data_IF_349071742115
#
_entry.id   IF_349071742115
#
_cell.length_a   1.000
_cell.length_b   1.000
_cell.length_c   1.000
_cell.angle_alpha   90.00
_cell.angle_beta   90.00
_cell.angle_gamma   90.00
#
_symmetry.space_group_name_H-M   'P 1'
#
loop_
_entity.id
_entity.type
_entity.pdbx_description
1 polymer ?
#
# COMPACT_ATOMS: atom_id res chain seq x y z
N UNK A 1 -14.43 2.16 42.57
CA UNK A 1 -13.75 2.05 40.84
C UNK A 1 -13.71 2.97 40.27
N UNK A 2 -12.37 3.55 39.69
CA UNK A 2 -12.89 4.51 38.72
C UNK A 2 -13.13 3.85 37.26
N UNK A 3 -13.92 4.51 36.81
CA UNK A 3 -14.85 3.54 35.70
C UNK A 3 -13.92 4.04 34.40
N UNK A 4 -13.28 4.60 34.32
CA UNK A 4 -11.92 5.06 33.00
C UNK A 4 -11.13 4.67 33.44
N UNK A 5 -10.72 3.70 32.53
CA UNK A 5 -9.51 3.13 31.99
C UNK A 5 -8.18 3.10 30.82
N UNK A 6 -7.31 3.56 30.94
CA UNK A 6 -6.35 3.52 29.85
C UNK A 6 -5.37 2.28 29.95
N UNK A 7 -4.94 1.81 28.96
CA UNK A 7 -3.93 0.64 28.52
C UNK A 7 -2.62 1.06 27.68
N UNK A 8 -1.70 1.49 28.35
CA UNK A 8 -0.86 2.16 27.38
C UNK A 8 -0.12 0.85 26.49
N UNK A 9 -0.12 0.15 26.78
CA UNK A 9 0.28 -1.59 26.14
C UNK A 9 -0.21 -1.43 24.69
N UNK A 10 -1.71 -1.55 24.90
CA UNK A 10 -2.45 -1.55 23.91
C UNK A 10 -2.82 -0.13 23.20
N UNK A 11 -2.22 0.60 23.79
CA UNK A 11 -2.85 1.88 23.10
C UNK A 11 -4.12 2.12 23.36
N UNK A 12 -5.25 2.37 24.33
CA UNK A 12 -6.39 2.21 24.30
C UNK A 12 -6.76 3.09 25.63
N UNK A 13 -8.19 3.12 25.50
CA UNK A 13 -9.08 3.76 26.35
C UNK A 13 -10.43 3.17 26.89
N UNK A 14 -10.94 2.66 27.86
CA UNK A 14 -12.20 2.55 28.02
C UNK A 14 -12.90 3.04 28.85
N UNK A 15 -14.00 3.36 29.02
CA UNK A 15 -14.84 4.46 30.05
C UNK A 15 -16.58 3.35 30.17
N UNK A 16 -16.41 2.45 30.99
CA UNK A 16 -17.17 1.43 31.93
C UNK A 16 -18.33 1.83 32.07
N UNK A 17 -18.64 3.31 32.59
CA UNK A 17 -20.00 3.96 32.90
C UNK A 17 -20.34 4.72 31.42
N UNK A 18 -19.71 4.97 30.41
CA UNK A 18 -20.41 5.01 28.94
C UNK A 18 -20.63 4.22 28.12
N UNK A 19 -19.54 2.79 28.14
CA UNK A 19 -19.46 1.95 27.51
C UNK A 19 -18.95 2.35 25.96
N UNK A 20 -17.97 3.04 26.03
CA UNK A 20 -17.48 3.99 25.36
C UNK A 20 -15.50 3.79 25.46
N UNK A 21 -14.85 3.47 24.49
CA UNK A 21 -13.64 2.77 23.84
C UNK A 21 -12.63 3.81 22.54
N UNK A 22 -11.45 3.25 22.56
CA UNK A 22 -10.90 3.59 21.48
C UNK A 22 -9.52 3.81 21.73
N UNK A 23 -8.45 4.50 20.75
CA UNK A 23 -7.67 5.00 20.68
C UNK A 23 -7.15 5.93 21.33
N UNK A 24 -6.28 6.61 21.25
CA UNK A 24 -5.85 7.72 21.76
C UNK A 24 -6.17 9.59 21.12
N UNK A 25 -6.52 9.06 20.02
CA UNK A 25 -7.21 10.02 18.66
C UNK A 25 -8.71 9.86 19.12
N UNK A 26 -9.08 9.33 19.57
CA UNK A 26 -10.63 8.71 19.60
C UNK A 26 -11.00 9.69 21.08
N UNK A 27 -10.13 9.62 21.96
CA UNK A 27 -9.74 9.97 23.03
C UNK A 27 -9.60 11.43 23.03
N UNK A 28 -9.11 12.18 22.31
CA UNK A 28 -9.00 13.41 21.94
C UNK A 28 -9.67 13.94 21.32
N UNK A 29 -10.62 13.66 20.46
CA UNK A 29 -11.70 13.98 19.93
C UNK A 29 -12.68 13.95 20.77
N UNK A 30 -13.31 12.88 21.42
CA UNK A 30 -14.29 13.16 22.55
C UNK A 30 -13.80 14.79 23.76
N UNK A 31 -12.45 14.41 23.56
CA UNK A 31 -11.89 15.56 24.83
C UNK A 31 -12.34 17.18 24.61
N UNK A 32 -12.07 17.05 23.06
CA UNK A 32 -12.16 18.53 22.39
C UNK A 32 -13.12 19.02 21.39
N UNK A 33 -14.23 17.64 21.52
CA UNK A 33 -15.18 17.47 20.71
C UNK A 33 -14.87 18.21 18.98
N UNK A 34 -14.11 17.35 18.82
CA UNK A 34 -13.63 17.50 17.36
C UNK A 34 -13.33 16.22 16.48
N UNK A 35 -13.86 16.24 15.15
CA UNK A 35 -13.41 15.66 14.31
C UNK A 35 -11.87 15.65 13.74
N UNK A 36 -11.10 17.34 13.57
CA UNK A 36 -10.25 17.55 12.83
C UNK A 36 -8.99 17.41 13.22
N UNK A 37 -8.61 16.04 12.70
CA UNK A 37 -7.34 15.29 13.38
C UNK A 37 -5.71 16.05 13.27
N UNK A 38 -5.75 16.95 12.71
CA UNK A 38 -4.21 18.25 12.49
C UNK A 38 -4.83 18.72 13.54
N UNK A 39 -5.97 19.17 13.95
CA UNK A 39 -6.17 20.01 14.87
C UNK A 39 -5.88 19.14 16.94
N UNK A 40 -6.44 18.01 16.87
CA UNK A 40 -6.36 16.77 17.50
C UNK A 40 -5.00 16.51 18.29
N UNK A 41 -3.73 16.61 17.26
CA UNK A 41 -2.44 15.83 17.13
C UNK A 41 -2.05 17.43 18.36
N UNK A 42 -2.21 18.16 17.46
CA UNK A 42 -1.67 19.74 17.73
C UNK A 42 -1.92 19.95 19.27
N UNK A 43 -3.66 19.74 19.86
CA UNK A 43 -3.39 19.53 21.51
C UNK A 43 -3.06 18.41 22.21
N UNK A 44 -2.87 16.87 21.66
CA UNK A 44 -2.03 15.95 21.98
C UNK A 44 -0.75 16.46 22.19
N UNK A 45 -0.08 17.19 21.14
CA UNK A 45 1.05 17.60 21.66
C UNK A 45 1.74 18.68 22.63
N UNK A 46 0.39 19.77 23.14
CA UNK A 46 0.70 21.03 23.79
C UNK A 46 0.42 20.08 25.29
N UNK A 47 -0.20 18.91 25.22
CA UNK A 47 -0.21 18.22 26.88
C UNK A 47 0.58 17.40 26.79
N UNK A 48 1.99 17.51 25.96
CA UNK A 48 3.24 16.15 26.28
C UNK A 48 4.25 16.90 25.54
N UNK A 49 4.57 18.12 26.12
CA UNK A 49 5.88 18.81 26.06
C UNK A 49 7.27 17.97 26.28
N UNK A 50 6.89 17.43 27.29
CA UNK A 50 7.80 16.25 27.10
C UNK A 50 8.24 15.30 26.56
N UNK A 51 7.39 14.85 25.83
CA UNK A 51 7.36 13.69 24.92
C UNK A 51 7.87 14.09 23.61
N UNK A 52 9.24 13.76 23.30
CA UNK A 52 10.14 13.83 22.13
C UNK A 52 9.43 13.14 21.26
N UNK A 53 9.08 13.58 19.56
CA UNK A 53 8.54 12.50 18.87
C UNK A 53 9.68 11.15 18.66
N UNK A 54 9.66 10.01 19.08
CA UNK A 54 10.24 8.71 18.85
C UNK A 54 10.47 9.02 17.31
N UNK A 55 11.57 9.27 16.90
CA UNK A 55 11.77 8.47 15.16
C UNK A 55 11.10 7.67 15.21
N UNK A 56 9.98 7.83 14.61
CA UNK A 56 8.81 6.55 13.93
C UNK A 56 9.96 6.17 12.49
N UNK A 57 10.61 5.43 12.55
CA UNK A 57 11.19 4.67 11.58
C UNK A 57 10.07 3.65 11.32
N UNK A 58 9.04 3.46 10.16
CA UNK A 58 8.77 2.53 9.66
C UNK A 58 9.74 1.76 9.68
N UNK A 59 10.07 0.72 10.35
CA UNK A 59 11.19 0.15 10.83
C UNK A 59 12.00 -0.49 9.39
N UNK A 60 13.30 0.66 9.48
CA UNK A 60 14.24 0.93 8.55
C UNK A 60 14.15 0.07 7.58
N UNK A 61 13.70 0.38 6.19
CA UNK A 61 14.30 -0.84 5.07
C UNK A 61 15.34 -1.47 5.49
N UNK A 62 15.06 -3.34 6.05
CA UNK A 62 16.41 -3.90 6.91
C UNK A 62 17.43 -3.37 5.78
N UNK A 63 18.33 -2.89 6.11
CA UNK A 63 19.27 -2.17 5.21
C UNK A 63 19.49 -3.75 4.27
N UNK A 64 19.04 -3.31 2.71
CA UNK A 64 18.80 -4.55 1.65
C UNK A 64 19.95 -4.34 1.20
N UNK A 65 20.44 -5.00 1.48
CA UNK A 65 22.40 -5.13 0.76
C UNK A 65 21.74 -5.62 -0.47
N UNK A 66 22.28 -4.42 -0.65
CA UNK A 66 22.43 -3.56 -2.57
C UNK A 66 23.50 -4.78 -3.46
N UNK A 67 24.03 -5.85 -3.02
CA UNK A 67 24.90 -6.25 -3.17
C UNK A 67 24.43 -7.56 -3.85
N UNK A 68 23.71 -8.36 -3.67
CA UNK A 68 23.46 -9.39 -4.08
C UNK A 68 22.67 -10.15 -4.77
N UNK A 69 21.14 -9.22 -4.68
CA UNK A 69 19.78 -10.21 -5.36
C UNK A 69 19.69 -9.48 -6.80
N UNK A 70 19.97 -10.26 -7.74
CA UNK A 70 19.74 -9.44 -9.05
C UNK A 70 18.57 -10.05 -9.52
N UNK A 71 18.01 -8.56 -9.93
CA UNK A 71 16.54 -8.15 -9.97
C UNK A 71 16.10 -8.11 -11.35
N UNK A 72 15.43 -8.57 -12.32
CA UNK A 72 15.25 -8.49 -13.42
C UNK A 72 13.87 -8.68 -14.10
N UNK A 73 13.85 -7.32 -15.02
CA UNK A 73 12.36 -6.78 -15.37
C UNK A 73 12.84 -7.78 -16.88
N UNK A 74 11.75 -8.70 -17.48
CA UNK A 74 11.76 -9.47 -18.52
C UNK A 74 10.03 -9.70 -19.18
N UNK A 75 10.23 -9.53 -20.62
CA UNK A 75 8.55 -9.62 -20.84
C UNK A 75 8.25 -10.72 -20.50
N UNK A 76 6.94 -10.92 -20.23
CA UNK A 76 6.03 -12.12 -19.25
C UNK A 76 6.43 -13.36 -20.63
N UNK A 77 6.67 -14.29 -19.39
CA UNK A 77 7.28 -15.78 -20.35
C UNK A 77 6.33 -16.97 -19.13
N UNK A 78 6.42 -16.61 -18.13
CA UNK A 78 6.05 -17.58 -16.88
C UNK A 78 4.70 -17.77 -17.31
N UNK A 79 4.43 -19.33 -17.62
CA UNK A 79 3.11 -20.41 -17.65
C UNK A 79 2.35 -20.10 -16.82
N UNK A 80 2.88 -20.13 -15.02
CA UNK A 80 2.18 -19.72 -14.05
C UNK A 80 1.89 -18.24 -14.19
N UNK A 81 2.14 -17.26 -14.43
CA UNK A 81 1.57 -15.62 -14.43
C UNK A 81 0.61 -16.02 -15.99
N UNK A 82 0.62 -16.52 -16.62
CA UNK A 82 -0.20 -16.56 -17.54
C UNK A 82 -1.35 -17.27 -17.23
N UNK A 83 -1.66 -18.35 -16.64
CA UNK A 83 -2.17 -19.22 -15.82
C UNK A 83 -3.46 -18.27 -14.73
N UNK A 84 -2.34 -17.60 -13.93
CA UNK A 84 -2.57 -16.65 -13.19
C UNK A 84 -3.83 -15.69 -13.68
N UNK A 85 -3.48 -14.90 -14.42
CA UNK A 85 -3.82 -13.85 -15.82
C UNK A 85 -5.69 -14.39 -16.08
N UNK A 86 -5.46 -15.98 -16.63
CA UNK A 86 -6.28 -16.42 -17.33
C UNK A 86 -7.68 -16.82 -15.91
N UNK A 87 -7.26 -16.97 -15.08
CA UNK A 87 -8.07 -17.24 -13.35
C UNK A 87 -8.72 -16.04 -13.06
N UNK A 88 -7.83 -14.93 -13.47
CA UNK A 88 -8.53 -13.47 -12.86
C UNK A 88 -9.20 -13.06 -14.38
N UNK A 89 -9.70 -13.50 -15.24
CA UNK A 89 -10.52 -13.54 -16.57
C UNK A 89 -9.82 -11.97 -17.30
N UNK A 90 -8.19 -11.97 -17.35
CA UNK A 90 -7.67 -10.46 -17.77
C UNK A 90 -6.97 -11.35 -19.27
N UNK A 91 -7.58 -10.50 -20.66
CA UNK A 91 -7.07 -11.10 -21.72
C UNK A 91 -5.10 -10.73 -21.76
N UNK A 92 -4.81 -11.96 -22.38
CA UNK A 92 -3.56 -12.64 -21.91
C UNK A 92 -2.78 -11.05 -23.34
N UNK A 93 -3.20 -10.53 -24.25
CA UNK A 93 -2.95 -9.56 -25.01
C UNK A 93 -2.50 -8.23 -24.30
N UNK A 94 -3.77 -7.90 -23.41
CA UNK A 94 -3.43 -6.85 -22.61
C UNK A 94 -2.49 -6.92 -21.41
N UNK A 95 -2.46 -8.00 -20.74
CA UNK A 95 -1.75 -8.19 -19.95
C UNK A 95 -0.04 -8.42 -20.59
N UNK A 96 0.21 -8.84 -21.68
CA UNK A 96 1.68 -8.70 -22.56
C UNK A 96 2.13 -7.03 -22.86
N UNK A 97 0.76 -6.58 -23.07
CA UNK A 97 1.42 -4.92 -23.74
C UNK A 97 1.28 -4.43 -22.76
N UNK A 98 0.60 -4.18 -21.29
CA UNK A 98 0.43 -3.50 -19.70
C UNK A 98 1.94 -3.67 -19.24
N UNK A 99 2.26 -5.21 -18.58
CA UNK A 99 2.49 -5.85 -18.00
C UNK A 99 4.14 -6.46 -18.48
N UNK A 100 5.14 -6.73 -17.75
CA UNK A 100 6.57 -7.41 -17.36
C UNK A 100 6.58 -8.91 -16.06
N UNK A 101 7.26 -8.98 -16.17
CA UNK A 101 8.03 -10.41 -15.38
C UNK A 101 8.90 -9.37 -14.70
N UNK A 102 8.87 -9.88 -13.45
CA UNK A 102 10.00 -9.76 -12.62
C UNK A 102 10.50 -11.14 -12.11
N UNK A 103 11.63 -10.68 -12.33
CA UNK A 103 12.26 -12.28 -11.52
C UNK A 103 13.14 -11.71 -10.78
N UNK A 104 13.49 -11.86 -9.43
CA UNK A 104 14.10 -11.91 -8.14
C UNK A 104 14.91 -13.08 -7.02
N UNK A 105 15.63 -12.83 -6.43
CA UNK A 105 16.12 -13.89 -5.19
C UNK A 105 15.60 -13.35 -3.83
N UNK A 106 15.03 -14.05 -3.03
CA UNK A 106 15.08 -13.77 -1.80
C UNK A 106 15.16 -15.07 -0.95
N UNK A 107 16.09 -14.78 0.39
CA UNK A 107 16.48 -15.65 0.79
C UNK A 107 16.89 -17.45 0.36
N UNK A 108 18.03 -17.23 -0.86
CA UNK A 108 18.57 -17.95 -1.49
C UNK A 108 17.78 -18.60 -2.25
N UNK A 109 16.00 -17.99 -2.69
CA UNK A 109 15.27 -18.84 -3.55
C UNK A 109 14.63 -17.63 -4.75
N UNK A 110 14.34 -18.13 -6.00
CA UNK A 110 14.24 -17.45 -7.00
C UNK A 110 12.96 -17.35 -7.08
N UNK A 111 12.25 -16.13 -7.00
CA UNK A 111 10.86 -15.85 -7.56
C UNK A 111 10.53 -15.07 -8.51
N UNK A 112 9.15 -14.83 -9.05
CA UNK A 112 8.49 -14.64 -10.32
C UNK A 112 7.47 -13.79 -10.29
N UNK A 113 7.16 -12.64 -10.39
CA UNK A 113 5.56 -11.94 -10.50
C UNK A 113 5.79 -10.91 -11.52
N UNK A 114 4.04 -10.92 -11.98
CA UNK A 114 4.15 -9.46 -12.29
C UNK A 114 4.74 -8.27 -11.68
N UNK A 115 4.50 -7.58 -12.77
CA UNK A 115 5.89 -6.12 -12.52
C UNK A 115 5.05 -5.29 -13.68
N UNK A 116 3.80 -4.40 -13.11
CA UNK A 116 3.08 -3.22 -13.48
C UNK A 116 3.94 -2.01 -13.34
N UNK A 117 4.30 -1.29 -14.53
CA UNK A 117 4.83 0.20 -14.06
C UNK A 117 4.25 1.39 -13.79
N UNK A 118 5.20 1.78 -12.53
CA UNK A 118 4.38 3.50 -12.39
C UNK A 118 5.19 4.67 -13.05
N UNK A 119 4.59 6.21 -12.94
CA UNK A 119 4.90 6.93 -13.06
C UNK A 119 6.24 7.32 -12.93
N UNK A 120 6.90 7.08 -11.88
CA UNK A 120 8.65 7.01 -11.11
C UNK A 120 9.63 6.04 -11.47
N UNK A 121 8.97 5.06 -12.16
CA UNK A 121 9.96 4.17 -12.67
C UNK A 121 10.12 3.04 -11.75
N UNK A 122 9.36 3.05 -10.50
CA UNK A 122 8.79 2.01 -9.67
C UNK A 122 7.92 0.71 -10.55
N UNK A 123 7.54 -0.15 -9.74
CA UNK A 123 6.80 -1.41 -10.49
C UNK A 123 5.74 -1.69 -9.03
N UNK A 124 4.77 -1.90 -9.12
CA UNK A 124 3.82 -2.46 -8.72
C UNK A 124 4.10 -4.03 -8.89
N UNK A 125 3.77 -4.88 -7.97
CA UNK A 125 4.71 -6.35 -8.16
C UNK A 125 3.40 -6.94 -7.77
N UNK A 126 2.96 -8.88 -7.92
CA UNK A 126 2.16 -9.55 -7.87
C UNK A 126 1.83 -10.25 -8.45
N UNK A 127 1.87 -11.65 -7.51
CA UNK A 127 1.19 -12.99 -8.34
C UNK A 127 0.53 -13.84 -7.52
N UNK A 128 0.15 -15.48 -7.74
CA UNK A 128 -0.84 -15.87 -6.66
C UNK A 128 -0.98 -15.62 -4.88
N UNK A 129 0.35 -15.53 -4.64
CA UNK A 129 0.56 -15.49 -3.26
C UNK A 129 1.36 -14.37 -2.40
N UNK A 130 1.54 -13.17 -3.34
CA UNK A 130 2.07 -12.51 -2.89
C UNK A 130 1.82 -10.72 -3.95
N UNK A 131 1.38 -9.62 -3.01
CA UNK A 131 1.22 -8.38 -3.48
C UNK A 131 2.26 -7.25 -2.87
N UNK A 132 3.17 -6.86 -3.74
CA UNK A 132 4.21 -5.90 -3.20
C UNK A 132 4.39 -4.65 -4.66
N UNK A 133 5.51 -3.66 -4.61
CA UNK A 133 5.91 -3.10 -5.12
C UNK A 133 7.45 -2.78 -4.86
N UNK A 134 8.06 -2.72 -6.05
CA UNK A 134 9.81 -2.12 -6.17
C UNK A 134 9.61 -0.84 -6.24
N UNK A 135 11.03 -0.10 -5.37
CA UNK A 135 10.50 1.05 -5.38
C UNK A 135 11.10 1.88 -6.64
N UNK A 136 10.62 3.33 -6.65
CA UNK A 136 9.94 4.38 -5.80
C UNK A 136 8.79 3.64 -6.34
N UNK A 137 7.66 3.64 -4.66
CA UNK A 137 7.03 3.67 -5.07
C UNK A 137 5.91 5.00 -5.14
N UNK A 138 4.85 4.53 -6.14
CA UNK A 138 4.23 6.01 -6.82
C UNK A 138 2.74 4.77 -7.54
N UNK A 139 1.65 6.49 -7.97
CA UNK A 139 0.71 5.70 -8.67
C UNK A 139 1.08 5.52 -10.41
N UNK A 140 0.39 5.10 -11.17
CA UNK A 140 0.40 4.51 -12.32
C UNK A 140 -0.57 5.60 -13.20
N UNK A 141 -0.05 6.27 -14.63
CA UNK A 141 -0.99 7.26 -14.91
C UNK A 141 -0.45 7.19 -16.78
N UNK A 142 -1.57 6.81 -16.63
CA UNK A 142 -1.63 6.39 -18.55
C UNK A 142 -2.64 7.51 -19.29
N UNK A 143 -1.85 8.20 -20.29
CA UNK A 143 -2.73 9.21 -21.11
C UNK A 143 -3.04 8.84 -22.38
N UNK A 144 -4.34 8.65 -22.30
CA UNK A 144 -4.88 9.16 -24.13
C UNK A 144 -4.23 9.62 -24.42
N UNK A 145 -3.30 9.59 -25.96
CA UNK A 145 -2.26 10.55 -26.87
C UNK A 145 -3.57 11.34 -27.85
N UNK A 146 -4.65 10.92 -28.09
CA UNK A 146 -5.28 11.31 -29.34
C UNK A 146 -6.48 12.39 -28.44
N UNK A 147 -6.68 12.54 -27.76
CA UNK A 147 -7.92 13.69 -27.62
C UNK A 147 -7.92 13.92 -26.06
N UNK A 148 -8.39 15.45 -25.26
CA UNK A 148 -8.29 15.56 -23.95
C UNK A 148 -10.48 14.52 -23.89
N UNK A 149 -9.78 14.01 -22.71
CA UNK A 149 -11.46 12.75 -22.51
C UNK A 149 -11.95 14.24 -20.93
N UNK A 150 -12.86 14.71 -21.48
CA UNK A 150 -13.12 14.95 -19.76
C UNK A 150 -13.78 14.10 -18.89
N UNK A 151 -13.49 12.54 -18.98
CA UNK A 151 -13.75 11.52 -18.30
C UNK A 151 -12.15 11.04 -18.08
N UNK A 152 -12.23 11.05 -16.27
CA UNK A 152 -10.78 10.05 -15.83
C UNK A 152 -11.39 8.58 -14.93
N UNK A 153 -10.76 7.76 -15.51
CA UNK A 153 -10.85 6.20 -15.07
C UNK A 153 -9.88 6.46 -13.95
N UNK A 154 -10.60 6.15 -12.60
CA UNK A 154 -9.32 5.53 -10.99
C UNK A 154 -9.79 3.84 -10.96
N UNK A 155 -8.55 3.54 -10.29
CA UNK A 155 -8.87 2.06 -10.33
C UNK A 155 -7.98 2.04 -9.22
N UNK A 156 -8.16 1.24 -7.90
CA UNK A 156 -7.73 0.88 -6.97
C UNK A 156 -6.13 -0.03 -7.26
N UNK A 157 -6.46 -0.58 -7.65
CA UNK A 157 -4.60 -1.61 -8.35
C UNK A 157 -4.81 -1.72 -10.17
N UNK A 158 -3.73 -1.93 -10.48
CA UNK A 158 -3.70 -2.37 -11.91
C UNK A 158 -4.75 -3.50 -12.21
N UNK A 159 -4.82 -4.32 -11.19
CA UNK A 159 -5.65 -5.76 -11.90
C UNK A 159 -7.03 -5.68 -12.08
N UNK A 160 -7.48 -3.88 -11.75
CA UNK A 160 -9.11 -3.55 -11.98
C UNK A 160 -8.67 -2.50 -13.37
N UNK A 161 -7.70 -2.13 -13.16
CA UNK A 161 -7.40 -1.58 -14.61
C UNK A 161 -6.86 -2.54 -16.13
N UNK A 162 -6.50 -3.66 -15.52
CA UNK A 162 -6.04 -4.75 -16.49
C UNK A 162 -7.65 -5.30 -16.99
N UNK A 163 -8.55 -5.13 -15.94
CA UNK A 163 -10.10 -5.90 -16.16
C UNK A 163 -10.82 -5.11 -16.68
N UNK A 164 -10.80 -3.70 -17.01
CA UNK A 164 -11.36 -2.79 -17.92
C UNK A 164 -10.95 -2.84 -18.79
N UNK A 165 -9.25 -3.26 -19.17
CA UNK A 165 -8.83 -3.20 -20.49
C UNK A 165 -9.47 -4.16 -21.17
N UNK A 166 -9.74 -5.77 -20.58
CA UNK A 166 -9.94 -6.46 -21.44
C UNK A 166 -11.45 -6.91 -21.93
N UNK A 167 -12.49 -5.75 -20.59
CA UNK A 167 -13.71 -5.44 -21.54
C UNK A 167 -14.34 -4.49 -22.26
N UNK A 168 -13.04 -4.01 -22.18
CA UNK A 168 -13.01 -2.75 -23.84
C UNK A 168 -13.21 -3.43 -25.40
#
# INVERSE_FOLDING_TARGET
VPSFKVNAERNLWYDFALGEGGNLIALAGKLYASSDVSYLLKRIAEQAPQVHPASFSFGQPSSYDEGDKKTTIIPLTSPALFAYFSERGIDLSVAKSACREVRFMHNGRSYFAIAFPNRSGGWEVRNKYFKGSIAPKDISLIRKTESPSHVCYLFEGFMDYLSFLTLQ
#
